data_IF_353377314466
#
_entry.id   IF_353377314466
#
_cell.length_a   1.000
_cell.length_b   1.000
_cell.length_c   1.000
_cell.angle_alpha   90.00
_cell.angle_beta   90.00
_cell.angle_gamma   90.00
#
_symmetry.space_group_name_H-M   'P 1'
#
loop_
_entity.id
_entity.type
_entity.pdbx_description
1 polymer ?
#
# COMPACT_ATOMS: atom_id res chain seq x y z
N UNK A 1 8.82 6.39 26.16
CA UNK A 1 7.61 5.97 25.98
C UNK A 1 7.03 5.65 24.89
N UNK A 2 6.43 4.00 24.79
CA UNK A 2 5.57 4.28 23.12
C UNK A 2 4.29 5.16 23.82
N UNK A 3 3.96 6.24 22.71
CA UNK A 3 2.89 7.14 22.96
C UNK A 3 1.58 6.10 21.89
N UNK A 4 0.42 5.68 22.26
CA UNK A 4 -0.81 5.29 21.49
C UNK A 4 -2.01 6.22 21.74
N UNK A 5 -2.38 6.10 20.73
CA UNK A 5 -4.15 7.16 21.02
C UNK A 5 -4.94 5.83 20.32
N UNK A 6 -6.15 5.95 21.64
CA UNK A 6 -6.86 4.65 21.17
C UNK A 6 -8.36 6.04 20.74
N UNK A 7 -9.05 5.32 20.10
CA UNK A 7 -10.19 5.86 19.39
C UNK A 7 -10.68 5.57 17.50
N UNK A 8 -11.91 6.09 17.55
CA UNK A 8 -12.03 5.98 16.29
C UNK A 8 -11.06 6.60 15.64
N UNK A 9 -10.68 6.26 14.50
CA UNK A 9 -9.90 7.14 13.27
C UNK A 9 -10.43 8.70 12.73
N UNK A 10 -11.71 8.63 12.61
CA UNK A 10 -12.60 9.74 11.94
C UNK A 10 -12.27 10.86 12.97
N UNK A 11 -12.09 10.23 14.37
CA UNK A 11 -12.27 11.47 15.44
C UNK A 11 -10.24 11.69 15.33
N UNK A 12 -9.64 10.55 15.58
CA UNK A 12 -8.65 10.75 16.19
C UNK A 12 -7.54 11.12 14.87
N UNK A 13 -8.08 11.10 13.67
CA UNK A 13 -6.81 11.89 12.66
C UNK A 13 -7.11 13.43 12.83
N UNK A 14 -8.36 14.22 12.75
CA UNK A 14 -8.79 15.13 12.74
C UNK A 14 -8.19 15.98 14.37
N UNK A 15 -7.68 15.23 15.18
CA UNK A 15 -6.73 16.11 16.31
C UNK A 15 -4.89 16.08 15.56
N UNK A 16 -5.04 15.32 15.02
CA UNK A 16 -3.11 15.32 14.68
C UNK A 16 -3.08 16.37 13.63
N UNK A 17 -1.74 16.97 13.85
CA UNK A 17 -1.10 18.38 13.33
C UNK A 17 -1.14 17.73 11.73
N UNK A 18 -1.40 18.94 11.15
CA UNK A 18 -1.48 19.25 9.35
C UNK A 18 0.88 18.17 9.54
N UNK A 19 1.15 17.64 8.12
CA UNK A 19 2.44 17.54 7.80
C UNK A 19 3.27 17.18 9.13
N UNK A 20 2.58 16.30 9.84
CA UNK A 20 2.92 15.38 11.21
C UNK A 20 3.24 14.50 11.18
N UNK A 21 3.04 13.78 10.28
CA UNK A 21 3.05 12.15 9.92
C UNK A 21 4.14 11.70 9.10
N UNK A 22 4.78 11.12 9.67
CA UNK A 22 6.08 10.22 8.19
C UNK A 22 5.54 8.80 7.89
N UNK A 23 5.00 8.23 8.40
CA UNK A 23 4.53 6.91 8.07
C UNK A 23 3.10 6.58 8.26
N UNK A 24 2.16 6.58 7.33
CA UNK A 24 1.04 5.59 7.13
C UNK A 24 0.89 4.09 7.19
N UNK A 25 0.34 3.39 7.70
CA UNK A 25 0.43 1.99 8.21
C UNK A 25 -0.68 1.36 8.42
N UNK A 26 -1.54 0.60 7.47
CA UNK A 26 -2.92 0.42 8.25
C UNK A 26 -3.14 -0.79 7.13
N UNK A 27 -3.82 -1.89 8.07
CA UNK A 27 -4.76 -2.72 7.15
C UNK A 27 -6.30 -3.06 7.69
N UNK A 28 -7.16 -2.10 7.45
CA UNK A 28 -8.15 -1.45 7.68
C UNK A 28 -9.66 -2.48 7.27
N UNK A 29 -11.03 -2.80 7.97
CA UNK A 29 -11.52 -3.39 8.01
C UNK A 29 -11.85 -3.10 6.06
N UNK A 30 -12.10 -4.39 5.65
CA UNK A 30 -12.31 -4.43 4.16
C UNK A 30 -14.42 -4.43 4.06
N UNK A 31 -14.93 -4.45 4.80
CA UNK A 31 -16.48 -4.47 5.17
C UNK A 31 -16.90 -5.68 4.29
N UNK A 32 -15.74 -7.16 3.97
CA UNK A 32 -15.99 -8.43 3.92
C UNK A 32 -16.66 -9.49 4.27
N UNK A 33 -16.86 -9.08 5.68
CA UNK A 33 -17.01 -10.17 6.36
C UNK A 33 -18.53 -9.96 7.34
N UNK A 34 -19.16 -11.34 7.81
CA UNK A 34 -19.90 -11.07 8.71
C UNK A 34 -19.64 -10.09 10.44
N UNK A 35 -17.97 -10.31 10.16
CA UNK A 35 -17.68 -9.63 11.56
C UNK A 35 -18.28 -8.45 12.33
N UNK A 36 -18.65 -8.03 13.79
CA UNK A 36 -19.24 -6.83 13.90
C UNK A 36 -17.85 -5.38 13.74
N UNK A 37 -17.16 -6.05 13.66
CA UNK A 37 -15.73 -4.81 13.14
C UNK A 37 -15.42 -4.61 12.12
N UNK A 38 -15.51 -5.03 11.36
CA UNK A 38 -15.58 -5.36 9.59
C UNK A 38 -16.42 -4.64 9.06
N UNK A 39 -16.60 -3.00 9.63
CA UNK A 39 -17.43 -2.07 9.15
C UNK A 39 -16.52 -1.25 8.07
N UNK A 40 -17.23 -1.09 6.81
CA UNK A 40 -16.39 -0.41 5.81
C UNK A 40 -16.01 0.96 6.12
N UNK A 41 -14.93 1.82 6.23
CA UNK A 41 -14.80 3.41 6.65
C UNK A 41 -15.52 4.26 5.42
N UNK A 42 -15.54 5.42 5.73
CA UNK A 42 -15.38 6.48 5.17
C UNK A 42 -14.01 7.10 4.68
N UNK A 43 -13.94 6.29 3.39
CA UNK A 43 -12.99 6.77 2.08
C UNK A 43 -13.00 8.42 1.93
N UNK A 44 -14.06 8.68 1.83
CA UNK A 44 -14.13 9.90 1.09
C UNK A 44 -13.30 11.00 2.25
N UNK A 45 -13.68 11.00 3.54
CA UNK A 45 -13.48 11.72 4.34
C UNK A 45 -12.33 11.36 4.58
N UNK A 46 -11.85 10.20 4.75
CA UNK A 46 -10.30 9.80 5.43
C UNK A 46 -9.37 9.99 4.40
N UNK A 47 -9.23 10.14 2.98
CA UNK A 47 -8.42 9.79 2.40
C UNK A 47 -7.56 11.46 2.43
N UNK A 48 -8.70 12.48 2.42
CA UNK A 48 -8.44 14.05 2.64
C UNK A 48 -7.49 14.18 3.62
N UNK A 49 -7.61 13.03 4.85
CA UNK A 49 -7.27 13.80 6.42
C UNK A 49 -5.94 13.03 6.82
N UNK A 50 -5.94 11.55 5.69
CA UNK A 50 -4.36 11.37 5.84
C UNK A 50 -3.42 12.19 4.94
N UNK A 51 -4.01 12.64 3.66
CA UNK A 51 -3.09 13.78 3.24
C UNK A 51 -2.58 14.80 3.90
N UNK A 52 -4.14 15.15 4.46
CA UNK A 52 -3.44 16.30 5.46
C UNK A 52 -2.23 15.90 6.64
N UNK A 53 -2.24 15.19 7.42
CA UNK A 53 -1.64 15.03 8.00
C UNK A 53 -0.22 14.22 7.60
N UNK A 54 -0.55 13.45 6.85
CA UNK A 54 1.26 13.28 6.17
C UNK A 54 1.82 14.39 5.76
N UNK A 55 3.57 14.18 6.10
CA UNK A 55 4.51 15.31 5.58
C UNK A 55 4.56 14.89 4.28
N UNK A 56 5.52 16.06 3.70
CA UNK A 56 5.45 16.43 2.22
C UNK A 56 6.09 14.74 1.45
N UNK A 57 7.21 14.21 2.34
CA UNK A 57 7.71 13.42 1.76
C UNK A 57 7.43 11.80 2.36
N UNK A 58 6.39 12.32 3.23
CA UNK A 58 5.50 11.03 3.85
C UNK A 58 5.14 9.59 2.76
N UNK A 59 5.05 8.16 3.42
CA UNK A 59 4.09 7.55 2.63
C UNK A 59 2.93 6.75 3.63
N UNK A 60 2.31 6.48 2.57
CA UNK A 60 0.81 5.85 3.07
C UNK A 60 1.08 4.15 2.08
N UNK A 61 1.03 3.33 3.04
CA UNK A 61 0.69 1.62 3.12
C UNK A 61 -0.54 1.20 3.43
N UNK A 62 -1.38 1.11 2.68
CA UNK A 62 -2.75 0.60 2.46
C UNK A 62 -2.69 -0.84 1.88
N UNK A 63 -3.39 -1.86 2.96
CA UNK A 63 -3.60 -3.44 2.71
C UNK A 63 -5.03 -3.07 2.12
N UNK A 64 -5.03 -3.88 1.06
CA UNK A 64 -6.87 -4.37 0.41
C UNK A 64 -6.68 -5.64 -0.46
N UNK A 65 -7.62 -6.10 -0.64
CA UNK A 65 -8.32 -7.47 -1.37
C UNK A 65 -9.54 -6.90 -2.52
N UNK A 66 -9.90 -7.79 -3.14
CA UNK A 66 -10.93 -7.48 -3.48
C UNK A 66 -12.04 -8.15 -3.13
N UNK A 67 -12.94 -7.28 -2.83
CA UNK A 67 -13.31 -6.32 -4.10
C UNK A 67 -13.55 -5.32 -3.34
N UNK A 68 -12.78 -4.77 -1.84
CA UNK A 68 -12.75 -3.59 -1.38
C UNK A 68 -11.26 -2.47 -2.07
N UNK A 69 -10.73 -3.41 -2.67
CA UNK A 69 -9.85 -2.69 -3.82
C UNK A 69 -10.47 -2.03 -4.64
N UNK A 70 -11.20 -1.89 -5.62
CA UNK A 70 -12.36 -1.17 -5.99
C UNK A 70 -12.73 -0.64 -5.66
N UNK A 71 -13.56 -0.38 -4.80
CA UNK A 71 -13.40 0.62 -3.55
C UNK A 71 -12.69 1.84 -3.72
N UNK A 72 -11.31 1.81 -3.14
CA UNK A 72 -10.07 2.49 -2.79
C UNK A 72 -9.82 3.07 -3.62
N UNK A 73 -9.84 2.40 -5.11
CA UNK A 73 -9.39 3.07 -6.47
C UNK A 73 -10.47 4.30 -6.85
N UNK A 74 -11.37 4.57 -6.47
CA UNK A 74 -12.67 5.44 -6.28
C UNK A 74 -12.19 6.51 -6.16
N UNK A 75 -11.25 6.57 -4.85
CA UNK A 75 -11.05 8.07 -3.87
C UNK A 75 -9.74 7.90 -4.58
N UNK A 76 -8.60 7.32 -4.65
CA UNK A 76 -7.51 7.47 -4.92
C UNK A 76 -6.34 6.34 -5.42
N UNK A 77 -5.87 6.72 -6.37
CA UNK A 77 -4.92 6.22 -7.39
C UNK A 77 -3.38 6.18 -6.86
N UNK A 78 -3.46 4.95 -6.53
CA UNK A 78 -1.89 4.34 -5.47
C UNK A 78 -0.71 4.86 -6.37
N UNK A 79 0.44 5.28 -6.53
CA UNK A 79 1.70 4.67 -7.30
C UNK A 79 2.16 3.77 -7.48
N UNK A 80 1.84 2.94 -6.97
CA UNK A 80 2.26 1.54 -7.16
C UNK A 80 1.74 0.35 -6.19
N UNK A 81 2.18 -0.83 -6.48
CA UNK A 81 1.57 -1.55 -5.49
C UNK A 81 2.53 -3.42 -4.92
N UNK A 82 2.42 -3.49 -4.14
CA UNK A 82 2.99 -5.25 -3.86
C UNK A 82 1.93 -6.12 -3.74
N UNK A 83 2.01 -7.22 -4.41
CA UNK A 83 0.99 -8.71 -4.14
C UNK A 83 1.74 -8.84 -2.86
N UNK A 84 0.96 -9.50 -2.04
CA UNK A 84 1.55 -9.94 -0.88
C UNK A 84 0.80 -11.56 -0.73
N UNK A 85 1.45 -12.25 -1.05
CA UNK A 85 1.44 -14.07 -0.89
C UNK A 85 1.30 -14.28 0.00
N UNK A 86 0.35 -14.67 1.06
CA UNK A 86 -0.14 -15.32 2.32
C UNK A 86 0.61 -16.47 2.40
N UNK A 87 1.25 -17.18 3.17
CA UNK A 87 1.57 -18.59 3.85
C UNK A 87 0.38 -19.41 3.89
N UNK A 88 -0.65 -18.57 4.62
CA UNK A 88 -1.71 -19.52 4.95
C UNK A 88 -2.83 -18.63 4.44
N UNK A 89 -3.19 -19.60 3.39
CA UNK A 89 -4.84 -19.29 2.66
C UNK A 89 -6.40 -18.85 3.36
N UNK A 90 -6.46 -18.64 2.89
CA UNK A 90 -8.58 -18.08 3.01
C UNK A 90 -9.55 -18.35 2.51
N UNK A 91 -10.60 -18.28 3.07
CA UNK A 91 -11.69 -18.88 2.32
C UNK A 91 -12.12 -19.88 2.20
N UNK A 92 -12.05 -20.95 3.42
CA UNK A 92 -11.76 -22.28 3.14
C UNK A 92 -13.53 -22.80 3.27
N UNK A 93 -14.57 -21.66 3.54
CA UNK A 93 -16.00 -22.45 3.65
C UNK A 93 -16.59 -22.03 2.24
N UNK A 94 -15.64 -21.47 1.28
CA UNK A 94 -16.08 -21.46 -0.66
C UNK A 94 -15.56 -21.88 -0.92
N UNK A 95 -14.34 -22.87 -0.50
CA UNK A 95 -13.55 -23.45 -1.12
C UNK A 95 -14.41 -24.65 -2.31
N UNK A 96 -15.63 -25.24 -2.25
CA UNK A 96 -16.21 -25.96 -2.87
C UNK A 96 -16.72 -24.95 -4.19
N UNK A 97 -16.91 -23.38 -4.14
CA UNK A 97 -17.19 -22.77 -5.50
C UNK A 97 -16.25 -21.74 -5.84
N UNK A 98 -14.96 -21.63 -5.08
CA UNK A 98 -13.64 -20.57 -5.09
C UNK A 98 -12.73 -21.37 -5.21
N UNK A 99 -11.43 -20.99 -5.20
CA UNK A 99 -10.01 -20.94 -4.98
C UNK A 99 -9.87 -20.25 -3.82
N UNK A 100 -8.99 -20.77 -3.13
CA UNK A 100 -8.24 -20.60 -1.56
C UNK A 100 -7.85 -18.75 -2.10
N UNK A 101 -7.85 -17.79 -1.33
CA UNK A 101 -7.17 -16.69 -1.50
C UNK A 101 -6.33 -17.02 -0.30
N UNK A 102 -5.00 -16.28 -1.52
CA UNK A 102 -3.14 -16.46 -1.20
C UNK A 102 -3.11 -15.11 -1.10
N UNK A 103 -3.71 -14.07 -2.24
CA UNK A 103 -3.11 -12.71 -2.56
C UNK A 103 -3.75 -12.10 -1.56
N UNK A 104 -3.31 -10.74 -0.93
CA UNK A 104 -4.02 -9.30 -0.95
C UNK A 104 -2.48 -8.33 -1.38
N UNK A 105 -3.28 -7.20 -1.84
CA UNK A 105 -2.30 -5.77 -2.63
C UNK A 105 -2.29 -5.32 -1.37
N UNK A 106 -0.88 -4.47 -1.54
CA UNK A 106 -0.46 -3.41 -0.55
C UNK A 106 -0.39 -2.62 -1.57
N UNK A 107 -1.12 -1.39 -1.18
CA UNK A 107 -1.02 0.07 -2.31
C UNK A 107 -0.22 1.34 -1.45
N UNK A 108 0.68 1.78 -2.23
CA UNK A 108 1.90 2.74 -1.64
C UNK A 108 1.12 3.82 -2.40
N UNK A 109 1.01 5.05 -1.65
CA UNK A 109 0.46 6.77 -1.92
C UNK A 109 1.84 7.39 -1.52
N UNK A 110 2.09 8.81 -1.99
CA UNK A 110 2.66 9.32 -1.71
C UNK A 110 2.98 10.77 -2.18
N UNK A 111 2.80 11.37 -2.18
CA UNK A 111 3.24 13.22 -2.59
C UNK A 111 4.22 13.19 -3.36
N UNK A 112 5.33 13.23 -2.81
CA UNK A 112 6.61 13.72 -3.44
C UNK A 112 7.56 11.89 -3.29
N UNK A 113 8.30 11.93 -3.65
CA UNK A 113 9.74 10.99 -3.48
C UNK A 113 10.37 10.66 -2.10
N UNK A 114 9.56 9.80 -0.93
CA UNK A 114 10.22 9.69 -0.21
C UNK A 114 11.84 9.00 -0.14
N UNK A 115 12.23 9.13 1.19
CA UNK A 115 13.50 8.15 1.54
C UNK A 115 13.12 6.64 0.83
N UNK A 116 14.01 6.25 -0.31
CA UNK A 116 13.79 4.90 -0.58
C UNK A 116 15.39 4.18 0.14
N UNK A 117 15.42 3.11 0.91
CA UNK A 117 16.80 2.23 0.90
C UNK A 117 16.25 0.82 0.04
N UNK A 118 16.51 0.34 -0.97
CA UNK A 118 16.55 -0.27 -0.72
C UNK A 118 17.83 -1.61 -0.80
N UNK A 119 17.05 -2.73 -0.04
CA UNK A 119 17.56 -3.84 0.41
C UNK A 119 17.87 -4.81 -0.76
N UNK A 120 19.11 -5.24 -0.87
CA UNK A 120 19.17 -6.23 -1.89
C UNK A 120 19.69 -7.52 -1.34
N UNK A 121 18.98 -8.21 -1.67
CA UNK A 121 18.89 -9.69 -1.40
C UNK A 121 19.35 -10.57 -2.62
N UNK A 122 20.73 -11.45 -2.19
CA UNK A 122 20.98 -12.24 -3.04
C UNK A 122 22.49 -11.91 -3.76
N UNK A 123 23.13 -12.68 -3.64
CA UNK A 123 24.60 -12.82 -3.88
C UNK A 123 25.16 -12.58 -5.65
N UNK A 124 24.01 -12.95 -6.32
CA UNK A 124 24.18 -12.89 -7.55
C UNK A 124 23.88 -11.60 -8.45
N UNK A 125 25.63 -11.19 -8.41
CA UNK A 125 26.37 -9.85 -9.69
C UNK A 125 25.47 -10.45 -10.93
N UNK A 126 24.91 -10.21 -11.52
CA UNK A 126 24.61 -10.27 -12.85
C UNK A 126 25.23 -9.04 -13.59
N UNK A 127 25.98 -9.31 -14.58
CA UNK A 127 26.80 -8.54 -15.27
C UNK A 127 25.89 -7.70 -15.96
N UNK A 128 26.46 -6.88 -16.20
CA UNK A 128 25.07 -5.23 -17.16
C UNK A 128 25.31 -5.90 -18.60
N UNK A 129 24.12 -6.67 -18.98
CA UNK A 129 23.54 -6.80 -20.18
C UNK A 129 23.67 -5.18 -21.05
N UNK A 130 24.94 -5.05 -22.42
CA UNK A 130 24.44 -3.50 -22.76
C UNK A 130 23.69 -3.72 -23.63
N UNK A 131 22.71 -3.19 -23.09
CA UNK A 131 20.78 -2.99 -24.13
C UNK A 131 21.25 -2.40 -24.78
N UNK A 132 21.56 -2.19 -26.21
CA UNK A 132 21.44 -1.44 -26.94
C UNK A 132 19.74 -1.03 -27.21
N UNK A 133 19.60 0.31 -26.40
CA UNK A 133 18.11 0.75 -26.81
C UNK A 133 18.21 1.56 -27.97
N UNK A 134 17.82 1.29 -29.12
CA UNK A 134 17.75 2.41 -30.03
C UNK A 134 16.15 2.74 -29.84
N UNK A 135 16.18 4.00 -30.24
CA UNK A 135 15.63 5.17 -30.11
C UNK A 135 15.60 6.38 -29.19
N UNK A 136 15.28 7.43 -30.16
CA UNK A 136 14.86 8.70 -29.88
C UNK A 136 14.82 9.12 -28.17
N UNK A 137 15.86 9.67 -27.03
CA UNK A 137 15.71 10.18 -26.03
C UNK A 137 15.50 9.24 -24.74
N UNK A 138 16.44 9.05 -24.90
CA UNK A 138 17.29 8.59 -23.22
C UNK A 138 16.47 8.85 -22.08
N UNK A 139 15.35 8.11 -21.41
CA UNK A 139 15.08 8.76 -20.21
C UNK A 139 15.22 7.12 -19.38
N UNK A 140 15.72 6.73 -19.48
CA UNK A 140 16.86 5.35 -18.87
C UNK A 140 18.53 5.57 -18.60
N UNK A 141 18.64 6.08 -17.14
CA UNK A 141 19.98 5.96 -17.10
C UNK A 141 20.37 4.32 -16.54
N UNK A 142 21.33 4.05 -16.71
CA UNK A 142 21.59 3.09 -16.21
C UNK A 142 20.95 2.03 -15.61
N UNK A 143 20.26 0.87 -16.44
CA UNK A 143 19.57 -0.30 -16.07
C UNK A 143 19.89 -1.02 -15.26
N UNK A 144 19.77 -1.19 -13.89
CA UNK A 144 19.73 -2.45 -12.89
C UNK A 144 18.41 -3.03 -13.32
N UNK A 145 18.90 -4.55 -13.43
CA UNK A 145 17.55 -5.50 -13.87
C UNK A 145 18.22 -6.25 -12.59
N UNK A 146 16.46 -6.66 -12.06
CA UNK A 146 16.01 -7.62 -10.96
C UNK A 146 15.91 -8.08 -11.24
N UNK A 147 16.10 -9.84 -11.00
CA UNK A 147 15.45 -10.82 -11.06
C UNK A 147 14.95 -11.21 -9.76
#
# INVERSE_FOLDING_TARGET
MKNYIEGDIHEVIKTLDTDSIDFIYTDPPFGTTKAKWDKPLDWSTLFPEMWRVLKPNGIICLYASIPFTYQLLKYETPKYHYSWCKNNKTGFFQAKYQPLRQIEEIFIYYKNKGVYNPQMIGDVFQPKRNVKVGGRNGYYGEKLYWR
#
